data_IF_465930706981
#
_entry.id   IF_465930706981
#
_cell.length_a   1.000
_cell.length_b   1.000
_cell.length_c   1.000
_cell.angle_alpha   90.00
_cell.angle_beta   90.00
_cell.angle_gamma   90.00
#
_symmetry.space_group_name_H-M   'P 1'
#
loop_
_entity.id
_entity.type
_entity.pdbx_description
1 polymer ?
#
# COMPACT_ATOMS: atom_id res chain seq x y z
N UNK A 1 9.98 -11.07 22.96
CA UNK A 1 9.05 -10.76 22.79
C UNK A 1 8.13 -11.47 21.53
N UNK A 2 6.94 -12.44 21.26
CA UNK A 2 6.64 -13.14 20.34
C UNK A 2 5.51 -12.93 19.52
N UNK A 3 5.90 -12.31 18.61
CA UNK A 3 4.34 -12.34 17.85
C UNK A 3 3.66 -13.61 17.06
N UNK A 4 2.59 -13.47 17.06
CA UNK A 4 2.36 -14.58 16.54
C UNK A 4 0.83 -14.19 15.61
N UNK A 5 0.56 -14.02 14.17
CA UNK A 5 -0.71 -13.86 13.28
C UNK A 5 -0.97 -14.68 13.08
N UNK A 6 -2.50 -15.25 12.72
CA UNK A 6 -3.09 -16.17 12.12
C UNK A 6 -4.43 -16.01 11.43
N UNK A 7 -4.92 -16.25 10.34
CA UNK A 7 -6.08 -16.09 9.64
C UNK A 7 -7.09 -17.51 10.35
N UNK A 8 -7.21 -17.16 10.96
CA UNK A 8 -8.66 -17.85 11.66
C UNK A 8 -9.66 -18.53 10.97
N UNK A 9 -9.67 -18.49 9.47
CA UNK A 9 -11.18 -18.54 8.13
C UNK A 9 -12.58 -18.71 9.09
N UNK A 10 -12.77 -17.55 8.77
CA UNK A 10 -14.49 -17.22 8.83
C UNK A 10 -14.56 -17.30 10.64
N UNK A 11 -13.79 -16.89 10.61
CA UNK A 11 -14.23 -16.32 12.70
C UNK A 11 -14.00 -17.79 13.29
N UNK A 12 -13.66 -19.10 12.90
CA UNK A 12 -12.88 -20.43 13.66
C UNK A 12 -14.56 -21.37 13.65
N UNK A 13 -15.45 -20.88 14.06
CA UNK A 13 -16.57 -21.61 14.51
C UNK A 13 -16.45 -22.27 15.60
N UNK A 14 -16.59 -23.76 15.35
CA UNK A 14 -16.56 -24.74 16.32
C UNK A 14 -14.81 -25.38 16.46
N UNK A 15 -14.16 -24.08 15.92
CA UNK A 15 -12.63 -24.60 15.99
C UNK A 15 -11.89 -23.90 17.13
N UNK A 16 -12.89 -22.87 17.78
CA UNK A 16 -12.06 -22.08 18.61
C UNK A 16 -11.29 -22.66 19.52
N UNK A 17 -11.79 -23.79 20.52
CA UNK A 17 -10.94 -24.57 21.17
C UNK A 17 -9.84 -24.67 20.79
N UNK A 18 -9.56 -25.57 19.40
CA UNK A 18 -8.39 -25.72 18.73
C UNK A 18 -7.55 -24.98 18.27
N UNK A 19 -8.05 -23.59 17.74
CA UNK A 19 -7.31 -22.65 17.95
C UNK A 19 -6.69 -21.46 19.35
N UNK A 20 -7.31 -21.59 19.90
CA UNK A 20 -7.00 -21.24 21.51
C UNK A 20 -5.55 -22.24 21.82
N UNK A 21 -5.92 -23.54 21.81
CA UNK A 21 -4.90 -24.34 22.10
C UNK A 21 -3.72 -24.46 21.16
N UNK A 22 -3.94 -24.25 19.95
CA UNK A 22 -2.68 -24.03 19.32
C UNK A 22 -2.01 -22.37 19.52
N UNK A 23 -2.83 -21.63 19.35
CA UNK A 23 -2.08 -20.30 20.20
C UNK A 23 -1.60 -20.07 21.45
N UNK A 24 -1.48 -20.98 22.72
CA UNK A 24 -1.67 -21.30 23.84
C UNK A 24 -0.17 -22.04 23.86
N UNK A 25 -0.26 -23.09 22.93
CA UNK A 25 1.00 -24.18 22.99
C UNK A 25 2.45 -23.68 22.25
N UNK A 26 1.76 -22.34 21.46
CA UNK A 26 3.24 -21.23 20.63
C UNK A 26 3.49 -20.79 21.95
N UNK A 27 3.11 -20.17 22.80
CA UNK A 27 3.03 -19.33 23.61
C UNK A 27 3.83 -17.60 23.19
N UNK A 28 2.80 -17.09 22.86
CA UNK A 28 2.60 -15.72 21.94
C UNK A 28 2.72 -15.05 23.19
N UNK A 29 3.48 -13.78 22.95
CA UNK A 29 3.06 -12.28 23.72
C UNK A 29 1.45 -11.56 23.19
N UNK A 30 1.85 -11.68 21.85
CA UNK A 30 0.71 -10.91 20.89
C UNK A 30 0.28 -11.69 20.32
N UNK A 31 -0.76 -11.66 19.78
CA UNK A 31 -1.34 -12.49 18.77
C UNK A 31 -2.67 -11.48 17.92
N UNK A 32 -2.36 -11.33 16.39
CA UNK A 32 -3.20 -10.67 15.36
C UNK A 32 -4.03 -11.90 15.42
N UNK A 33 -5.32 -12.05 15.13
CA UNK A 33 -6.52 -12.87 14.56
C UNK A 33 -6.86 -12.04 12.91
N UNK A 34 -6.87 -12.54 11.80
CA UNK A 34 -7.71 -12.20 10.80
C UNK A 34 -8.53 -13.36 10.63
N UNK A 35 -9.91 -12.70 9.64
CA UNK A 35 -11.37 -13.15 9.74
C UNK A 35 -11.69 -13.62 10.87
N UNK A 36 -11.82 -12.61 11.64
CA UNK A 36 -12.74 -12.42 13.01
C UNK A 36 -14.53 -12.46 12.77
N UNK A 37 -15.18 -13.41 13.21
CA UNK A 37 -16.13 -12.82 12.99
C UNK A 37 -17.20 -12.53 14.22
N UNK A 38 -18.92 -11.59 14.25
CA UNK A 38 -19.27 -11.42 15.40
C UNK A 38 -19.50 -12.75 15.51
N UNK A 39 -20.58 -13.50 15.36
CA UNK A 39 -20.93 -14.82 15.91
C UNK A 39 -19.89 -15.62 16.41
N UNK A 40 -18.81 -15.61 16.46
CA UNK A 40 -17.82 -16.54 17.38
C UNK A 40 -16.93 -15.68 18.33
N UNK A 41 -16.93 -14.29 18.19
CA UNK A 41 -16.26 -13.29 18.93
C UNK A 41 -15.97 -13.70 20.08
N UNK A 42 -17.38 -13.53 21.15
CA UNK A 42 -17.30 -13.34 22.61
C UNK A 42 -16.70 -14.95 22.65
N UNK A 43 -17.12 -15.95 22.60
CA UNK A 43 -16.35 -17.32 22.98
C UNK A 43 -14.80 -17.87 22.63
N UNK A 44 -14.13 -16.80 21.46
CA UNK A 44 -12.90 -16.70 20.93
C UNK A 44 -12.29 -15.23 21.98
N UNK A 45 -12.84 -14.43 22.65
CA UNK A 45 -12.45 -13.69 23.89
C UNK A 45 -12.18 -14.48 24.79
N UNK A 46 -13.71 -15.05 25.56
CA UNK A 46 -13.43 -15.89 26.77
C UNK A 46 -12.05 -16.52 26.75
N UNK A 47 -12.29 -17.88 25.53
CA UNK A 47 -11.46 -18.84 25.56
C UNK A 47 -9.76 -18.12 25.46
N UNK A 48 -9.54 -16.92 24.87
CA UNK A 48 -8.43 -16.25 24.95
C UNK A 48 -7.70 -15.62 26.30
N UNK A 49 -8.80 -15.06 26.94
CA UNK A 49 -8.61 -14.69 28.36
C UNK A 49 -7.86 -15.80 29.63
N UNK A 50 -9.02 -16.73 29.38
CA UNK A 50 -8.48 -18.21 29.72
C UNK A 50 -6.95 -18.77 29.64
N UNK A 51 -6.88 -18.14 28.39
CA UNK A 51 -4.85 -18.87 28.02
C UNK A 51 -4.10 -17.43 28.62
N UNK A 52 -4.43 -16.35 29.69
CA UNK A 52 -3.32 -15.71 29.67
C UNK A 52 -3.61 -13.97 29.26
N UNK A 53 -4.29 -14.10 28.10
CA UNK A 53 -4.38 -13.21 27.27
C UNK A 53 -5.59 -11.61 27.62
N UNK A 54 -5.22 -11.09 28.57
CA UNK A 54 -5.84 -10.33 29.70
C UNK A 54 -6.38 -8.62 28.43
N UNK A 55 -5.52 -8.62 27.44
CA UNK A 55 -5.78 -7.46 26.72
C UNK A 55 -6.16 -7.62 25.57
N UNK A 56 -7.62 -7.75 25.12
CA UNK A 56 -8.05 -7.84 23.71
C UNK A 56 -8.78 -6.81 23.46
N UNK A 57 -8.30 -6.61 21.71
CA UNK A 57 -8.98 -4.99 21.33
C UNK A 57 -9.10 -5.79 19.92
N UNK A 58 -10.55 -5.31 19.35
CA UNK A 58 -11.43 -5.87 17.78
C UNK A 58 -11.48 -4.98 17.58
N UNK A 59 -11.70 -4.82 16.26
CA UNK A 59 -12.71 -4.28 15.20
C UNK A 59 -13.65 -5.06 14.84
N UNK A 60 -13.87 -5.92 15.40
CA UNK A 60 -14.88 -7.06 15.11
C UNK A 60 -16.30 -6.47 15.87
N UNK A 61 -17.71 -6.09 14.95
CA UNK A 61 -18.82 -5.18 15.82
C UNK A 61 -19.97 -6.15 14.63
N UNK A 62 -21.18 -6.11 15.13
CA UNK A 62 -22.52 -6.83 14.58
C UNK A 62 -22.72 -6.52 13.44
N UNK A 63 -22.64 -7.20 12.02
CA UNK A 63 -22.86 -6.77 10.46
C UNK A 63 -21.60 -6.93 9.78
N UNK A 64 -20.43 -6.94 10.60
CA UNK A 64 -19.08 -7.50 10.28
C UNK A 64 -18.76 -8.24 9.22
N UNK A 65 -18.82 -8.54 8.87
CA UNK A 65 -18.41 -10.15 7.70
C UNK A 65 -16.77 -10.98 8.25
N UNK A 66 -16.24 -10.21 7.79
CA UNK A 66 -14.60 -10.21 8.41
C UNK A 66 -13.50 -9.48 8.74
N UNK A 67 -13.51 -9.52 10.14
CA UNK A 67 -12.48 -8.47 10.65
C UNK A 67 -11.05 -8.96 11.54
N UNK A 68 -10.29 -7.64 12.04
CA UNK A 68 -9.39 -8.39 13.09
C UNK A 68 -9.53 -8.01 14.43
N UNK A 69 -8.48 -8.94 15.39
CA UNK A 69 -8.75 -8.53 17.03
C UNK A 69 -6.63 -8.90 17.29
N UNK A 70 -6.66 -8.19 17.97
CA UNK A 70 -5.28 -7.96 19.06
C UNK A 70 -5.70 -8.80 20.05
N UNK A 71 -4.87 -9.84 20.62
CA UNK A 71 -4.64 -10.54 22.00
C UNK A 71 -3.01 -10.06 22.04
N UNK A 72 -2.74 -9.62 23.56
CA UNK A 72 -1.85 -9.65 24.16
C UNK A 72 -2.19 -9.59 25.79
N UNK A 73 -0.88 -10.44 26.01
CA UNK A 73 -0.16 -10.54 27.88
C UNK A 73 0.03 -9.21 28.72
N UNK A 74 0.35 -8.17 27.49
CA UNK A 74 0.73 -6.91 27.82
C UNK A 74 -0.22 -5.45 27.41
N UNK A 75 0.07 -4.75 28.11
CA UNK A 75 -1.21 -3.93 28.11
C UNK A 75 -1.47 -3.02 26.20
N UNK A 76 -2.24 -3.48 25.65
CA UNK A 76 -2.42 -2.55 24.75
C UNK A 76 -3.13 -1.58 24.80
N UNK A 77 -2.74 -0.29 23.92
CA UNK A 77 -3.61 1.18 23.76
C UNK A 77 -4.37 1.56 22.31
N UNK A 78 -5.12 1.37 22.20
CA UNK A 78 -5.83 1.79 20.65
C UNK A 78 -5.18 2.74 20.03
N UNK A 79 -4.78 2.99 19.12
CA UNK A 79 -4.32 4.15 18.17
C UNK A 79 -5.32 4.89 17.69
N UNK A 80 -5.97 5.92 17.91
CA UNK A 80 -6.74 6.92 17.11
C UNK A 80 -6.41 6.80 15.62
N UNK A 81 -6.80 5.94 14.75
CA UNK A 81 -6.23 6.67 13.21
C UNK A 81 -7.44 5.62 12.25
N UNK A 82 -8.38 6.04 12.41
CA UNK A 82 -9.79 5.98 11.77
C UNK A 82 -9.07 5.73 9.62
N UNK A 83 -9.49 5.00 9.18
CA UNK A 83 -9.73 5.06 7.77
C UNK A 83 -11.31 5.00 7.11
N UNK A 84 -10.91 5.42 5.95
CA UNK A 84 -12.35 5.42 4.91
C UNK A 84 -12.99 4.47 4.51
N UNK A 85 -12.30 3.33 3.98
CA UNK A 85 -12.99 1.95 3.84
C UNK A 85 -12.71 0.75 4.81
N UNK A 86 -13.04 -0.14 4.64
CA UNK A 86 -12.73 -1.26 5.56
C UNK A 86 -11.86 -1.15 7.20
N UNK A 87 -12.61 -0.38 7.84
CA UNK A 87 -12.43 0.08 9.05
C UNK A 87 -12.49 -1.52 9.59
N UNK A 88 -13.21 -2.64 9.51
CA UNK A 88 -13.70 -3.46 10.25
C UNK A 88 -11.88 -4.70 10.03
N UNK A 89 -11.43 -4.12 9.15
CA UNK A 89 -9.92 -5.13 8.80
C UNK A 89 -8.96 -3.75 9.47
N UNK A 90 -8.47 -3.26 10.41
CA UNK A 90 -7.79 -2.58 10.33
C UNK A 90 -8.21 -2.14 11.68
N UNK A 91 -6.51 -2.45 12.56
CA UNK A 91 -6.56 -2.23 14.05
C UNK A 91 -5.17 -1.68 14.11
N UNK A 92 -4.68 -0.47 14.59
CA UNK A 92 -3.28 -0.27 15.55
C UNK A 92 -3.59 0.11 16.60
N UNK A 93 -2.84 -0.69 17.45
CA UNK A 93 -2.48 -1.22 19.27
C UNK A 93 -1.19 0.01 19.30
N UNK A 94 -0.97 0.22 20.25
CA UNK A 94 0.16 0.42 21.05
C UNK A 94 0.56 -0.52 22.44
N UNK A 95 1.60 -0.91 22.27
CA UNK A 95 2.28 -1.53 23.50
C UNK A 95 3.13 -0.71 24.38
N UNK A 96 2.25 0.37 25.36
CA UNK A 96 2.90 1.27 25.97
C UNK A 96 4.39 1.17 26.69
N UNK A 97 4.20 -0.19 27.16
CA UNK A 97 5.76 -0.56 28.29
C UNK A 97 6.92 -0.60 27.59
N UNK A 98 6.84 -1.09 25.54
CA UNK A 98 7.77 -1.40 24.87
C UNK A 98 7.98 -0.38 23.53
N UNK A 99 7.32 0.90 23.58
CA UNK A 99 7.01 1.75 22.58
C UNK A 99 7.03 1.23 21.76
N UNK A 100 6.40 0.30 21.00
CA UNK A 100 6.23 -0.11 19.62
C UNK A 100 4.58 -0.21 19.37
N UNK A 101 4.66 0.37 18.21
CA UNK A 101 3.28 0.65 18.04
C UNK A 101 2.97 -0.65 16.71
N UNK A 102 1.60 -1.56 16.46
CA UNK A 102 1.57 -2.65 16.21
C UNK A 102 0.26 -2.32 15.27
N UNK A 103 0.11 -3.04 14.12
CA UNK A 103 -0.66 -2.71 13.03
C UNK A 103 -1.32 -4.54 12.47
N UNK A 104 -2.48 -4.32 13.32
CA UNK A 104 -3.19 -5.85 12.55
C UNK A 104 -4.03 -5.35 11.28
N UNK A 105 -3.68 -6.26 10.41
CA UNK A 105 -4.20 -5.85 9.06
C UNK A 105 -4.76 -6.97 8.38
N UNK A 106 -6.25 -7.03 7.69
CA UNK A 106 -6.61 -8.13 6.82
C UNK A 106 -6.91 -7.89 5.68
N UNK A 107 -6.23 -7.13 4.63
CA UNK A 107 -6.19 -6.83 3.26
C UNK A 107 -7.22 -7.92 2.56
N UNK A 108 -8.16 -7.08 1.87
CA UNK A 108 -8.98 -8.20 0.94
C UNK A 108 -8.74 -9.22 0.06
N UNK A 109 -9.32 -10.12 -0.58
CA UNK A 109 -8.93 -10.44 -1.60
C UNK A 109 -9.52 -9.74 -2.82
N UNK A 110 -8.94 -9.98 -4.19
CA UNK A 110 -9.12 -9.59 -5.49
C UNK A 110 -10.45 -9.23 -5.61
N UNK A 111 -11.17 -10.56 -5.23
CA UNK A 111 -12.66 -11.04 -5.98
C UNK A 111 -13.89 -10.53 -4.50
N UNK A 112 -13.16 -10.11 -3.51
CA UNK A 112 -13.93 -9.50 -2.18
C UNK A 112 -14.65 -8.30 -2.50
N UNK A 113 -15.86 -8.22 -3.23
CA UNK A 113 -16.30 -7.24 -3.59
C UNK A 113 -17.42 -6.74 -2.40
N UNK A 114 -17.87 -5.88 -2.06
CA UNK A 114 -18.71 -4.81 -1.32
C UNK A 114 -19.29 -4.09 -1.71
N UNK A 115 -21.20 -4.77 -1.43
CA UNK A 115 -21.97 -3.53 -1.68
C UNK A 115 -22.46 -3.01 -0.88
N UNK A 116 -22.84 -1.42 -1.01
CA UNK A 116 -23.95 -1.00 0.27
C UNK A 116 -25.00 -1.53 0.05
N UNK A 117 -26.22 -0.62 0.64
CA UNK A 117 -27.33 -1.05 0.97
C UNK A 117 -28.37 -0.24 0.00
N UNK A 118 -27.55 0.69 -0.63
CA UNK A 118 -27.95 1.91 -1.76
C UNK A 118 -27.78 0.68 -2.99
N UNK A 119 -27.02 -0.44 -2.86
CA UNK A 119 -26.48 -1.30 -4.03
C UNK A 119 -25.30 -0.59 -4.75
N UNK A 120 -24.86 -0.08 -4.35
CA UNK A 120 -23.55 0.92 -4.81
C UNK A 120 -22.50 -0.28 -4.28
N UNK A 121 -21.52 -1.12 -5.55
CA UNK A 121 -20.52 -1.92 -5.25
C UNK A 121 -18.85 -1.11 -5.14
N UNK A 122 -18.04 -1.65 -4.51
CA UNK A 122 -17.05 -1.32 -4.56
C UNK A 122 -15.92 -2.57 -4.79
N UNK A 123 -15.33 -2.75 -5.91
CA UNK A 123 -14.62 -4.25 -6.47
C UNK A 123 -13.40 -4.39 -5.16
N UNK A 124 -13.23 -5.84 -5.53
CA UNK A 124 -12.32 -6.36 -4.18
C UNK A 124 -11.07 -5.82 -4.19
N UNK A 125 -10.50 -5.25 -5.88
CA UNK A 125 -9.63 -4.97 -6.23
C UNK A 125 -9.16 -3.55 -6.07
N UNK A 126 -10.44 -2.39 -5.67
CA UNK A 126 -10.42 -1.32 -5.39
C UNK A 126 -10.46 -1.25 -3.85
N UNK A 127 -10.90 -1.96 -2.93
CA UNK A 127 -10.78 -2.17 -2.04
C UNK A 127 -9.40 -2.19 -1.33
N UNK A 128 -9.17 -3.98 -1.90
CA UNK A 128 -7.07 -3.88 -1.75
C UNK A 128 -6.23 -2.68 -2.11
N UNK A 129 -6.47 -1.69 -3.34
CA UNK A 129 -5.93 -0.84 -3.37
C UNK A 129 -5.73 0.29 -2.11
N UNK A 130 -7.43 0.77 -2.02
CA UNK A 130 -7.49 1.69 -0.82
C UNK A 130 -7.25 1.30 0.73
N UNK A 131 -6.77 -0.04 1.03
CA UNK A 131 -6.83 -0.60 2.19
C UNK A 131 -4.45 -0.52 2.07
N UNK A 132 -4.07 -0.89 0.70
CA UNK A 132 -2.69 -0.85 1.09
C UNK A 132 -2.31 0.78 0.69
N UNK A 133 -3.22 1.01 0.72
CA UNK A 133 -2.22 3.14 0.18
C UNK A 133 -2.30 3.43 2.06
N UNK A 134 -3.44 2.98 2.83
CA UNK A 134 -3.55 2.91 4.22
C UNK A 134 -2.03 2.48 4.83
N UNK A 135 -1.83 0.65 4.55
CA UNK A 135 -0.77 0.30 5.29
C UNK A 135 0.75 0.89 4.89
N UNK A 136 0.71 1.81 3.34
CA UNK A 136 2.22 2.56 2.94
C UNK A 136 1.82 3.78 3.88
N UNK A 137 0.94 4.45 4.44
CA UNK A 137 0.61 5.36 5.21
C UNK A 137 1.03 5.30 6.57
N UNK A 138 0.49 4.38 7.02
CA UNK A 138 0.86 3.43 8.39
C UNK A 138 2.52 3.28 8.33
N UNK A 139 3.11 2.67 7.30
CA UNK A 139 4.60 2.67 7.58
C UNK A 139 5.36 3.60 7.18
N UNK A 140 5.01 4.46 6.72
CA UNK A 140 5.58 5.77 6.63
C UNK A 140 5.83 6.47 7.48
N UNK A 141 4.68 7.12 8.16
CA UNK A 141 4.46 7.58 9.43
C UNK A 141 5.23 6.59 10.56
N UNK A 142 5.27 5.80 10.97
CA UNK A 142 6.14 4.67 12.33
C UNK A 142 7.62 4.87 11.48
N UNK A 143 8.22 4.82 10.18
CA UNK A 143 9.23 4.46 9.73
C UNK A 143 10.69 4.26 10.94
N UNK A 144 10.50 5.11 11.52
CA UNK A 144 11.39 5.83 12.53
C UNK A 144 11.11 5.13 14.12
N UNK A 145 10.04 4.66 14.51
CA UNK A 145 9.49 4.66 15.36
C UNK A 145 9.50 2.62 15.45
N UNK A 146 9.30 2.22 16.75
CA UNK A 146 8.96 0.83 16.60
C UNK A 146 8.02 0.48 16.19
N UNK A 147 7.66 -0.38 15.06
CA UNK A 147 6.46 -0.83 14.26
C UNK A 147 6.87 -2.10 14.01
N UNK A 148 5.63 -2.93 14.37
CA UNK A 148 5.07 -3.92 13.50
C UNK A 148 3.91 -3.55 12.57
N UNK A 149 3.91 -4.58 12.01
CA UNK A 149 2.65 -5.09 10.45
C UNK A 149 2.63 -6.16 10.49
N UNK A 150 1.47 -6.67 10.86
CA UNK A 150 0.99 -8.39 11.08
C UNK A 150 -0.38 -8.76 10.15
N UNK A 151 -0.79 -9.62 10.25
CA UNK A 151 -1.81 -9.67 8.94
C UNK A 151 -1.93 -10.96 7.97
N UNK A 152 -2.77 -10.73 7.29
CA UNK A 152 -3.10 -11.19 5.73
C UNK A 152 -2.99 -10.53 4.99
N UNK A 153 -2.31 -10.02 4.17
CA UNK A 153 -2.22 -9.56 3.31
C UNK A 153 -2.86 -9.65 2.08
N UNK A 154 -3.15 -10.58 1.39
CA UNK A 154 -3.48 -11.37 0.31
C UNK A 154 -2.70 -10.97 -0.74
N UNK A 155 -1.36 -10.59 -0.49
CA UNK A 155 -0.52 -9.60 -1.84
C UNK A 155 0.85 -10.46 -1.23
N UNK A 156 1.68 -10.61 -2.77
CA UNK A 156 2.64 -11.21 -2.48
C UNK A 156 3.48 -11.10 -3.33
N UNK A 157 5.03 -11.52 -3.46
CA UNK A 157 6.01 -10.85 -4.49
C UNK A 157 5.79 -12.27 -5.19
N UNK A 158 6.44 -12.06 -6.86
CA UNK A 158 6.34 -13.45 -8.01
C UNK A 158 7.01 -14.63 -6.92
N UNK A 159 7.99 -14.30 -6.09
CA UNK A 159 8.54 -15.71 -5.50
C UNK A 159 8.07 -15.88 -4.44
N UNK A 160 6.93 -15.31 -4.38
CA UNK A 160 5.67 -15.65 -2.65
C UNK A 160 4.06 -16.69 -3.77
N UNK A 161 4.49 -17.06 -5.06
CA UNK A 161 3.63 -17.43 -5.59
C UNK A 161 3.48 -18.63 -6.34
N UNK A 162 2.81 -19.87 -6.29
CA UNK A 162 2.85 -20.73 -7.22
C UNK A 162 1.75 -20.61 -8.36
N UNK A 163 1.69 -20.42 -9.59
CA UNK A 163 0.96 -20.42 -10.62
C UNK A 163 0.47 -19.04 -10.86
N UNK A 164 -0.72 -18.84 -10.44
CA UNK A 164 -0.96 -17.27 -10.55
C UNK A 164 -0.88 -15.74 -9.87
N UNK A 165 -0.05 -15.08 -10.34
CA UNK A 165 0.63 -13.87 -10.19
C UNK A 165 -0.14 -13.13 -8.92
N UNK A 166 0.26 -12.61 -7.91
CA UNK A 166 -0.24 -11.34 -7.09
C UNK A 166 -0.72 -10.02 -7.74
N UNK A 167 -2.01 -10.00 -7.49
CA UNK A 167 -2.48 -8.49 -7.91
C UNK A 167 -1.87 -7.21 -6.83
N UNK A 168 -1.64 -6.31 -7.61
CA UNK A 168 -0.92 -5.55 -6.67
C UNK A 168 0.17 -5.80 -5.74
N UNK A 169 1.56 -6.87 -6.11
CA UNK A 169 2.41 -6.93 -5.55
C UNK A 169 3.37 -5.51 -5.46
N UNK A 170 3.03 -4.51 -6.27
CA UNK A 170 3.34 -3.15 -6.59
C UNK A 170 3.95 -2.87 -5.01
N UNK A 171 2.75 -2.48 -3.74
CA UNK A 171 2.54 -2.12 -2.83
C UNK A 171 3.74 -2.88 -1.71
N UNK A 172 3.78 -3.93 -1.98
CA UNK A 172 5.05 -4.96 -1.44
C UNK A 172 6.13 -4.45 -1.22
N UNK A 173 6.16 -4.04 -2.97
CA UNK A 173 7.86 -3.38 -3.22
C UNK A 173 8.04 -2.35 -2.75
N UNK A 174 6.49 -0.87 -2.35
CA UNK A 174 7.24 0.42 -2.04
C UNK A 174 7.00 -0.23 -0.54
N UNK A 175 6.70 -0.78 0.36
CA UNK A 175 6.64 -1.00 1.76
C UNK A 175 8.07 -1.77 2.15
N UNK A 176 9.07 -2.32 1.30
CA UNK A 176 10.59 -2.85 1.41
C UNK A 176 11.32 -1.65 0.46
N UNK A 177 10.71 -0.55 -0.09
CA UNK A 177 11.30 1.02 -0.64
C UNK A 177 11.60 1.72 1.03
N UNK A 178 10.08 1.59 1.55
CA UNK A 178 10.04 1.73 2.59
C UNK A 178 11.00 1.10 3.89
N UNK A 179 11.59 0.44 3.56
CA UNK A 179 12.59 0.01 4.71
C UNK A 179 11.92 -1.11 5.92
N UNK A 180 10.59 -1.42 5.35
CA UNK A 180 9.99 -2.20 6.28
C UNK A 180 10.27 -3.78 5.97
N UNK A 181 11.03 -4.25 7.04
CA UNK A 181 11.45 -5.89 6.57
C UNK A 181 10.59 -6.79 7.42
N UNK A 182 10.41 -7.44 6.06
CA UNK A 182 9.56 -8.63 5.77
C UNK A 182 10.33 -9.92 6.61
N UNK A 183 9.95 -10.15 7.95
CA UNK A 183 11.01 -10.63 9.41
C UNK A 183 11.34 -12.28 8.59
N UNK A 184 10.30 -13.09 8.17
CA UNK A 184 10.55 -14.66 7.24
C UNK A 184 11.55 -14.40 6.37
N UNK A 185 11.42 -13.34 5.63
CA UNK A 185 12.16 -13.57 4.47
C UNK A 185 13.42 -13.13 4.63
N UNK A 186 13.92 -12.26 5.86
CA UNK A 186 14.99 -12.02 6.31
C UNK A 186 15.91 -12.99 6.73
N UNK A 187 15.34 -13.87 7.38
CA UNK A 187 16.04 -15.21 7.73
C UNK A 187 16.24 -16.29 7.01
N UNK A 188 15.20 -16.43 5.76
CA UNK A 188 14.98 -17.30 4.57
C UNK A 188 15.07 -16.73 3.26
N UNK A 189 16.52 -15.73 2.75
CA UNK A 189 15.67 -14.90 1.74
C UNK A 189 15.81 -16.06 0.48
N UNK A 190 16.46 -17.41 0.05
CA UNK A 190 16.03 -18.10 -0.94
C UNK A 190 15.12 -19.12 -0.67
N UNK A 191 14.40 -19.34 0.45
CA UNK A 191 13.60 -20.32 0.60
C UNK A 191 12.44 -19.89 -0.11
N UNK A 192 11.17 -20.91 -0.83
CA UNK A 192 10.28 -20.76 -0.95
C UNK A 192 9.20 -21.58 -0.25
N UNK A 193 8.27 -20.94 0.68
CA UNK A 193 7.56 -21.64 1.60
C UNK A 193 6.27 -20.72 1.52
N UNK A 194 5.23 -21.12 2.02
CA UNK A 194 4.05 -20.75 1.70
C UNK A 194 3.11 -20.76 2.73
N UNK A 195 2.05 -19.66 3.19
CA UNK A 195 1.12 -19.69 4.32
C UNK A 195 -0.19 -20.53 3.90
N UNK A 196 -0.45 -20.28 2.92
CA UNK A 196 -2.02 -20.79 2.12
C UNK A 196 -1.94 -21.78 0.73
N UNK A 197 -2.83 -22.23 0.65
CA UNK A 197 -2.74 -23.11 -0.44
C UNK A 197 -3.81 -23.12 -0.99
N UNK A 198 -3.60 -23.19 -2.58
CA UNK A 198 -5.42 -23.73 -3.48
C UNK A 198 -5.57 -24.88 -3.29
N UNK A 199 -7.08 -25.66 -3.07
CA UNK A 199 -7.08 -26.57 -3.15
C UNK A 199 -7.61 -27.28 -4.56
N UNK A 200 -7.38 -28.43 -4.70
CA UNK A 200 -7.54 -29.10 -6.17
C UNK A 200 -8.11 -30.56 -5.54
N UNK A 201 -9.68 -31.00 -5.95
CA UNK A 201 -10.39 -32.12 -5.70
C UNK A 201 -9.74 -33.52 -6.41
N UNK A 202 -9.28 -34.42 -5.91
CA UNK A 202 -9.04 -35.55 -6.96
C UNK A 202 -10.20 -36.24 -7.65
N UNK A 203 -9.91 -36.32 -8.71
CA UNK A 203 -11.36 -36.91 -9.43
C UNK A 203 -11.38 -38.17 -9.04
N UNK A 204 -10.48 -39.23 -8.25
CA UNK A 204 -10.61 -40.80 -7.95
C UNK A 204 -11.23 -40.75 -6.72
N UNK A 205 -10.21 -39.69 -5.80
CA UNK A 205 -10.57 -40.09 -4.41
C UNK A 205 -11.75 -39.49 -3.82
N UNK A 206 -12.24 -38.41 -4.55
CA UNK A 206 -12.99 -36.98 -4.03
C UNK A 206 -12.31 -36.11 -2.98
N UNK A 207 -10.69 -36.92 -2.49
CA UNK A 207 -10.25 -35.56 -1.49
C UNK A 207 -9.56 -34.43 -2.09
N UNK A 208 -9.82 -33.78 -1.36
CA UNK A 208 -8.99 -32.40 -1.28
C UNK A 208 -8.00 -32.04 -0.70
N UNK A 209 -6.67 -31.66 -1.74
CA UNK A 209 -5.13 -31.91 -1.69
C UNK A 209 -4.81 -30.09 -1.91
N UNK A 210 -3.72 -29.82 -1.11
CA UNK A 210 -2.92 -28.73 -1.36
C UNK A 210 -2.72 -28.63 -3.00
N UNK A 211 -2.52 -27.29 -3.86
CA UNK A 211 -2.22 -27.42 -4.77
C UNK A 211 -1.00 -26.38 -5.37
N UNK A 212 -1.56 -25.06 -5.56
CA UNK A 212 -0.78 -23.87 -5.53
C UNK A 212 -0.43 -23.54 -4.35
N UNK A 213 0.94 -23.19 -3.84
CA UNK A 213 0.95 -22.39 -2.60
C UNK A 213 0.99 -21.02 -2.50
N UNK A 214 0.91 -20.57 -2.05
CA UNK A 214 0.94 -18.96 -1.86
C UNK A 214 1.44 -18.42 -0.10
N UNK A 215 2.06 -17.52 0.08
CA UNK A 215 2.90 -16.06 0.60
C UNK A 215 2.00 -15.52 0.84
N UNK A 216 0.71 -15.25 1.86
CA UNK A 216 -0.46 -14.44 2.22
C UNK A 216 0.09 -13.65 3.69
N UNK A 217 0.62 -14.09 4.56
CA UNK A 217 0.42 -13.94 5.86
C UNK A 217 1.95 -13.34 6.26
N UNK A 218 2.39 -12.33 6.70
CA UNK A 218 3.44 -11.54 6.90
C UNK A 218 3.17 -10.83 8.75
N UNK A 219 4.67 -11.07 9.21
CA UNK A 219 5.45 -10.02 10.12
C UNK A 219 6.07 -9.03 9.48
N UNK A 220 5.76 -7.84 8.77
CA UNK A 220 6.83 -6.98 8.82
C UNK A 220 7.48 -6.15 9.95
N UNK A 221 8.38 -5.57 10.01
CA UNK A 221 8.93 -4.61 10.81
C UNK A 221 9.52 -3.01 10.52
N UNK A 222 9.49 -2.28 11.56
CA UNK A 222 10.13 -1.25 10.78
C UNK A 222 11.89 -1.00 10.82
N UNK A 223 12.04 -0.39 10.23
CA UNK A 223 14.33 -0.34 9.96
C UNK A 223 14.33 -0.51 11.53
N UNK A 224 14.11 0.22 12.35
CA UNK A 224 14.65 0.78 14.15
C UNK A 224 14.45 -0.70 14.22
N UNK A 225 13.53 -1.94 14.19
CA UNK A 225 13.42 -3.32 14.76
C UNK A 225 13.95 -4.52 13.86
N UNK A 226 15.08 -4.39 12.95
CA UNK A 226 16.06 -4.85 12.19
C UNK A 226 16.61 -5.26 13.22
N UNK A 227 17.57 -4.81 14.38
CA UNK A 227 18.85 -5.87 14.79
C UNK A 227 17.74 -6.21 15.79
N UNK A 228 16.31 -6.35 16.17
CA UNK A 228 15.72 -6.84 17.03
C UNK A 228 15.13 -8.41 16.49
N UNK A 229 15.51 -8.49 15.11
CA UNK A 229 14.58 -9.99 14.76
C UNK A 229 15.61 -10.98 15.51
N UNK A 230 15.14 -12.56 16.23
CA UNK A 230 15.79 -13.71 16.32
C UNK A 230 15.20 -14.71 15.70
N UNK A 231 13.99 -14.80 15.64
CA UNK A 231 13.67 -16.24 14.85
C UNK A 231 12.35 -16.11 14.17
N UNK A 232 11.74 -16.33 12.70
CA UNK A 232 10.50 -15.98 12.39
C UNK A 232 10.09 -17.14 11.74
N UNK A 233 9.17 -18.35 11.50
CA UNK A 233 8.74 -19.60 11.13
C UNK A 233 7.51 -19.52 10.59
N UNK A 234 7.13 -20.14 9.58
CA UNK A 234 5.53 -20.76 9.51
C UNK A 234 5.04 -21.77 10.45
N UNK A 235 4.36 -22.14 11.08
CA UNK A 235 3.51 -23.20 11.40
C UNK A 235 2.75 -23.76 10.73
N UNK A 236 2.83 -25.18 9.68
CA UNK A 236 1.88 -25.75 9.02
C UNK A 236 0.99 -27.01 9.82
N UNK A 237 1.29 -27.01 10.35
CA UNK A 237 0.37 -28.24 11.31
C UNK A 237 -0.95 -27.82 11.23
N UNK A 238 -1.20 -26.70 11.66
CA UNK A 238 -2.72 -26.09 11.91
C UNK A 238 -3.21 -26.12 10.96
N UNK A 239 -2.64 -26.29 9.58
CA UNK A 239 -2.95 -26.08 8.03
C UNK A 239 -3.42 -27.53 7.78
N UNK A 240 -2.70 -28.44 7.65
CA UNK A 240 -2.52 -30.14 7.70
C UNK A 240 -3.46 -30.93 8.30
N UNK A 241 -3.82 -30.11 9.46
CA UNK A 241 -5.21 -30.69 10.87
C UNK A 241 -6.09 -30.28 10.41
N UNK A 242 -5.83 -29.41 9.70
CA UNK A 242 -7.35 -28.28 8.97
C UNK A 242 -8.16 -27.47 9.75
N UNK A 243 -6.85 -27.16 10.79
CA UNK A 243 -7.89 -26.10 12.09
C UNK A 243 -8.06 -24.90 11.00
N UNK A 244 -7.60 -24.30 10.21
CA UNK A 244 -7.33 -23.14 9.59
C UNK A 244 -7.04 -23.89 7.92
N UNK A 245 -7.04 -23.10 6.86
CA UNK A 245 -6.38 -23.13 5.25
C UNK A 245 -5.48 -22.38 5.24
N UNK A 246 -4.85 -21.20 6.69
CA UNK A 246 -3.55 -20.75 6.50
C UNK A 246 -2.87 -21.21 7.82
N UNK A 247 -1.34 -21.07 7.50
CA UNK A 247 -0.69 -21.37 8.15
C UNK A 247 -0.77 -20.18 9.23
N UNK A 248 0.38 -20.57 10.41
CA UNK A 248 0.70 -19.59 11.32
C UNK A 248 2.04 -18.58 11.09
N UNK A 249 2.20 -17.51 11.40
CA UNK A 249 3.43 -17.15 11.17
C UNK A 249 3.45 -16.71 12.39
N UNK A 250 4.85 -16.50 12.67
CA UNK A 250 5.37 -16.38 14.57
C UNK A 250 6.73 -15.69 13.91
N UNK A 251 7.05 -14.68 15.03
CA UNK A 251 8.29 -14.14 14.98
C UNK A 251 8.64 -13.46 16.61
N UNK A 252 10.11 -13.57 16.40
CA UNK A 252 11.11 -13.49 17.86
C UNK A 252 11.27 -12.09 17.84
N UNK A 253 10.87 -11.15 18.37
CA UNK A 253 11.83 -10.17 18.44
C UNK A 253 12.63 -9.81 20.14
N UNK A 254 13.74 -9.19 19.87
CA UNK A 254 14.67 -8.64 21.01
C UNK A 254 13.87 -7.26 21.35
N UNK A 255 13.46 -7.13 22.32
CA UNK A 255 12.79 -5.68 23.11
C UNK A 255 12.65 -5.65 23.95
N UNK A 256 13.82 -4.68 24.01
CA UNK A 256 13.92 -3.81 25.76
C UNK A 256 12.47 -3.28 26.49
N UNK A 257 12.57 -3.45 28.16
CA UNK A 257 11.36 -2.41 28.52
C UNK A 257 11.96 -0.87 27.98
N UNK A 258 11.34 -0.15 28.28
CA UNK A 258 11.27 1.21 28.33
C UNK A 258 12.41 1.77 29.27
N UNK A 259 13.12 1.82 29.90
CA UNK A 259 14.10 2.83 30.35
C UNK A 259 13.26 3.73 31.00
N UNK A 260 13.02 3.77 32.01
CA UNK A 260 12.56 5.16 32.88
C UNK A 260 13.69 6.27 33.17
N UNK A 261 13.76 6.92 31.70
CA UNK A 261 14.54 8.34 31.48
C UNK A 261 13.63 8.93 31.92
N UNK A 262 13.98 9.95 33.56
CA UNK A 262 13.49 11.16 33.71
C UNK A 262 12.96 11.96 32.52
N UNK A 263 11.71 11.85 32.03
CA UNK A 263 11.58 13.37 31.28
C UNK A 263 12.09 14.21 31.86
N UNK A 264 12.86 14.86 31.37
CA UNK A 264 13.20 16.24 31.78
C UNK A 264 12.48 17.18 31.20
N UNK A 265 11.87 17.38 32.11
CA UNK A 265 9.93 19.08 32.01
C UNK A 265 11.29 20.03 31.53
N UNK A 266 10.57 20.47 30.50
CA UNK A 266 10.79 21.29 29.76
C UNK A 266 11.10 22.99 31.14
N UNK A 267 12.19 23.05 31.04
CA UNK A 267 12.61 24.08 31.65
C UNK A 267 11.65 25.55 31.28
N UNK A 268 10.56 26.36 32.08
CA UNK A 268 10.31 27.55 31.60
C UNK A 268 11.29 28.65 31.15
N UNK A 269 10.63 29.39 30.52
CA UNK A 269 11.70 30.41 30.19
C UNK A 269 11.76 31.79 31.32
N UNK A 270 13.03 31.79 31.75
CA UNK A 270 12.95 33.25 32.48
C UNK A 270 11.84 34.10 32.44
N UNK A 271 11.54 34.84 32.89
CA UNK A 271 10.36 36.00 33.02
C UNK A 271 11.50 37.61 33.39
N UNK A 272 11.51 37.90 32.07
CA UNK A 272 11.74 39.45 32.32
C UNK A 272 10.83 40.10 32.64
N UNK A 273 11.22 41.14 33.42
CA UNK A 273 10.33 41.81 34.01
C UNK A 273 10.22 43.18 32.90
N UNK A 274 9.59 43.72 32.88
CA UNK A 274 9.12 45.34 32.15
C UNK A 274 7.90 45.93 32.87
N UNK A 275 8.08 47.38 33.31
CA UNK A 275 6.94 47.94 34.10
C UNK A 275 6.05 48.42 33.03
N UNK A 276 4.96 48.78 33.65
CA UNK A 276 4.12 49.84 33.89
C UNK A 276 3.63 50.76 32.53
N UNK A 277 2.69 50.71 32.28
CA UNK A 277 1.57 51.64 32.01
C UNK A 277 1.71 53.08 31.47
N UNK A 278 0.78 53.83 30.77
CA UNK A 278 -0.37 53.40 30.23
C UNK A 278 -1.22 54.15 29.25
N UNK A 279 -1.91 54.57 28.01
CA UNK A 279 -2.86 55.28 28.14
C UNK A 279 -4.22 54.37 26.83
N UNK A 280 -5.54 54.23 27.54
CA UNK A 280 -6.84 54.00 26.69
C UNK A 280 -6.80 55.40 25.57
N UNK A 281 -7.65 55.13 24.66
CA UNK A 281 -9.05 54.73 24.58
C UNK A 281 -9.37 54.03 23.41
N UNK A 282 -10.74 53.03 23.34
CA UNK A 282 -11.92 52.40 22.03
C UNK A 282 -12.37 53.66 21.52
N UNK A 283 -12.87 53.31 20.48
CA UNK A 283 -13.98 52.91 20.81
C UNK A 283 -14.66 52.25 19.11
N UNK A 284 -15.45 51.18 18.90
CA UNK A 284 -16.53 50.77 18.34
C UNK A 284 -16.65 50.30 16.94
N UNK A 285 -17.52 49.32 17.12
CA UNK A 285 -18.30 48.66 16.09
C UNK A 285 -19.29 49.45 15.23
N UNK A 286 -19.68 49.21 13.74
CA UNK A 286 -21.06 49.33 13.42
C UNK A 286 -20.88 47.54 12.57
N UNK A 287 -22.77 47.75 11.98
CA UNK A 287 -23.02 46.53 11.64
C UNK A 287 -23.46 47.02 10.55
N UNK A 288 -23.91 45.86 9.62
CA UNK A 288 -24.73 45.63 8.22
C UNK A 288 -24.92 46.81 7.12
N UNK A 289 -24.72 45.97 5.97
CA UNK A 289 -26.19 45.73 4.87
C UNK A 289 -25.90 45.45 3.50
N UNK A 290 -27.01 45.20 2.57
CA UNK A 290 -26.66 44.04 1.40
C UNK A 290 -26.39 44.93 0.24
N UNK A 291 -27.28 44.53 -0.81
CA UNK A 291 -26.36 43.86 -2.19
C UNK A 291 -27.07 45.15 -3.16
N UNK A 292 -26.81 45.22 -4.56
CA UNK A 292 -26.72 44.36 -5.59
C UNK A 292 -25.49 43.97 -6.38
N UNK A 293 -25.62 43.03 -7.48
CA UNK A 293 -24.94 42.50 -8.57
C UNK A 293 -24.56 41.15 -9.33
N UNK A 294 -25.98 40.67 -9.91
CA UNK A 294 -25.70 39.63 -10.98
C UNK A 294 -24.49 39.85 -11.97
N UNK A 295 -23.86 39.11 -12.69
CA UNK A 295 -23.92 38.55 -13.86
C UNK A 295 -24.11 36.86 -13.98
N UNK A 296 -24.69 36.68 -14.78
CA UNK A 296 -25.28 35.74 -15.17
C UNK A 296 -24.07 34.81 -16.21
N UNK A 297 -24.13 33.86 -15.77
CA UNK A 297 -23.05 32.77 -16.81
C UNK A 297 -23.23 31.22 -15.95
N UNK A 298 -23.16 29.87 -16.48
CA UNK A 298 -23.48 28.85 -15.49
C UNK A 298 -22.38 28.25 -15.14
N UNK A 299 -21.87 27.51 -14.01
CA UNK A 299 -20.59 27.81 -13.28
C UNK A 299 -20.72 25.92 -13.94
N UNK A 300 -19.72 25.82 -14.95
CA UNK A 300 -19.77 23.93 -15.38
C UNK A 300 -18.89 23.95 -13.43
N UNK A 301 -19.47 22.47 -13.18
CA UNK A 301 -19.38 22.03 -12.28
C UNK A 301 -18.31 21.77 -11.41
N UNK A 302 -17.48 21.92 -10.71
CA UNK A 302 -16.35 21.96 -9.94
C UNK A 302 -15.72 20.48 -9.95
N UNK A 303 -14.86 19.30 -10.89
CA UNK A 303 -14.63 18.52 -10.71
C UNK A 303 -13.45 18.95 -9.78
N UNK A 304 -13.44 18.78 -8.29
CA UNK A 304 -12.87 18.86 -6.98
C UNK A 304 -11.58 17.80 -7.79
N UNK A 305 -10.17 18.35 -8.06
CA UNK A 305 -9.15 17.90 -8.56
C UNK A 305 -8.54 17.00 -7.04
N UNK A 306 -8.95 15.64 -6.86
CA UNK A 306 -8.38 14.95 -5.72
C UNK A 306 -7.38 14.36 -6.00
N UNK A 307 -6.18 15.48 -5.44
CA UNK A 307 -4.87 14.62 -5.40
C UNK A 307 -3.90 13.25 -4.94
N UNK A 308 -3.93 13.00 -6.10
CA UNK A 308 -3.84 11.43 -5.66
C UNK A 308 -2.21 11.07 -4.94
N UNK A 309 -1.86 10.50 -4.17
CA UNK A 309 -0.90 9.46 -3.53
C UNK A 309 0.26 9.40 -5.15
N UNK A 310 1.37 9.12 -4.44
CA UNK A 310 2.72 9.62 -5.74
C UNK A 310 2.26 7.80 -6.19
N UNK A 311 2.26 6.74 -5.31
CA UNK A 311 1.89 5.77 -6.36
C UNK A 311 0.46 5.47 -6.77
N UNK A 312 -0.50 5.74 -5.70
CA UNK A 312 -2.08 5.88 -6.71
C UNK A 312 -1.88 6.47 -8.34
N UNK A 313 -1.02 7.73 -8.46
CA UNK A 313 -1.18 8.26 -9.21
C UNK A 313 0.23 7.57 -10.56
N UNK A 314 1.20 7.13 -10.16
CA UNK A 314 1.95 5.97 -11.09
C UNK A 314 1.14 5.10 -11.40
N UNK A 315 0.22 4.28 -10.46
CA UNK A 315 -0.13 3.24 -10.82
C UNK A 315 -1.73 3.15 -11.87
N UNK A 316 -2.23 4.64 -11.56
CA UNK A 316 -3.52 5.04 -12.66
C UNK A 316 -2.34 5.24 -13.94
N UNK A 317 -1.70 5.97 -13.99
CA UNK A 317 -0.54 6.43 -14.53
C UNK A 317 -0.29 4.77 -16.05
N UNK A 318 -0.33 3.67 -14.95
CA UNK A 318 0.40 2.52 -15.73
C UNK A 318 1.84 2.05 -15.50
N UNK A 319 2.48 3.42 -14.70
CA UNK A 319 3.63 3.68 -14.81
C UNK A 319 4.56 2.05 -14.64
N UNK A 320 5.76 1.49 -14.84
CA UNK A 320 6.07 0.14 -14.11
C UNK A 320 6.96 0.55 -13.21
N UNK A 321 6.93 -0.14 -12.08
CA UNK A 321 7.47 -0.47 -10.21
C UNK A 321 8.82 -0.33 -10.41
N UNK A 322 9.40 -0.88 -11.35
CA UNK A 322 10.50 -1.06 -11.86
C UNK A 322 11.15 0.35 -12.00
N UNK A 323 10.38 1.80 -12.59
CA UNK A 323 10.37 2.92 -12.32
C UNK A 323 10.35 3.78 -11.03
N UNK A 324 9.75 3.41 -10.40
CA UNK A 324 9.03 4.20 -8.98
C UNK A 324 10.15 4.53 -8.21
N UNK A 325 10.97 3.96 -7.68
CA UNK A 325 12.32 3.99 -7.13
C UNK A 325 12.97 5.40 -7.74
N UNK A 326 12.92 5.44 -8.96
CA UNK A 326 13.87 5.95 -10.08
C UNK A 326 13.24 7.19 -10.09
N UNK A 327 11.88 7.66 -10.13
CA UNK A 327 11.02 8.56 -9.83
C UNK A 327 11.02 9.22 -8.85
N UNK A 328 10.47 8.73 -7.60
CA UNK A 328 10.85 9.06 -6.48
C UNK A 328 11.70 9.62 -5.57
N UNK A 329 13.13 9.30 -6.66
CA UNK A 329 14.56 10.40 -6.18
C UNK A 329 14.21 11.53 -6.75
N UNK A 330 13.88 11.85 -8.00
CA UNK A 330 13.96 12.75 -8.42
C UNK A 330 12.74 13.75 -7.92
N UNK A 331 11.76 13.11 -7.78
CA UNK A 331 10.55 13.77 -7.29
C UNK A 331 10.45 14.27 -6.16
N UNK A 332 11.20 13.46 -5.62
CA UNK A 332 11.38 13.73 -3.28
C UNK A 332 12.32 15.29 -3.97
N UNK A 333 13.68 14.98 -4.21
CA UNK A 333 14.62 16.26 -4.52
C UNK A 333 14.18 17.16 -5.27
N UNK A 334 13.01 17.45 -5.78
CA UNK A 334 12.21 18.46 -6.55
C UNK A 334 11.79 19.38 -5.55
N UNK A 335 10.67 18.08 -4.75
CA UNK A 335 9.90 18.60 -3.94
C UNK A 335 8.43 19.08 -4.88
N UNK A 336 7.84 17.79 -4.82
CA UNK A 336 6.70 17.87 -5.39
C UNK A 336 5.27 18.20 -4.26
N UNK A 337 4.40 18.97 -4.70
CA UNK A 337 3.26 19.67 -3.96
C UNK A 337 2.24 18.54 -4.08
N UNK A 338 1.90 18.26 -5.73
CA UNK A 338 0.73 17.27 -5.81
C UNK A 338 1.11 16.29 -6.84
N UNK A 339 0.80 15.10 -6.44
CA UNK A 339 0.33 14.24 -7.91
C UNK A 339 -0.93 14.14 -8.26
N UNK A 340 -0.95 13.77 -9.75
CA UNK A 340 -2.42 13.91 -10.69
C UNK A 340 -2.34 13.03 -11.53
N UNK A 341 -3.42 12.21 -11.66
CA UNK A 341 -2.84 11.00 -12.63
C UNK A 341 -4.11 11.51 -13.99
N UNK A 342 -3.71 11.72 -15.26
CA UNK A 342 -4.14 11.51 -16.40
C UNK A 342 -4.71 10.44 -17.00
N UNK A 343 -6.05 10.01 -16.98
CA UNK A 343 -5.90 8.35 -17.79
C UNK A 343 -6.59 9.23 -19.12
N UNK A 344 -5.64 8.84 -20.34
CA UNK A 344 -6.14 8.93 -21.08
C UNK A 344 -6.24 7.37 -21.79
N UNK A 345 -6.95 6.78 -22.74
CA UNK A 345 -6.94 5.60 -23.27
C UNK A 345 -5.41 5.33 -24.02
N UNK A 346 -4.75 6.38 -24.92
CA UNK A 346 -3.87 5.63 -25.34
C UNK A 346 -2.55 6.62 -25.00
N UNK A 347 -2.52 7.40 -23.75
CA UNK A 347 -1.11 7.76 -23.23
C UNK A 347 -1.55 8.48 -22.06
N UNK A 348 -1.54 7.71 -20.88
CA UNK A 348 -1.99 8.13 -19.41
C UNK A 348 -0.45 8.23 -18.81
N UNK A 349 -0.34 9.48 -18.16
CA UNK A 349 0.42 10.26 -17.15
C UNK A 349 0.47 10.53 -16.05
N UNK A 350 1.14 10.90 -15.11
CA UNK A 350 0.80 11.83 -14.06
C UNK A 350 1.76 12.71 -14.14
N UNK A 351 0.31 14.15 -13.77
CA UNK A 351 1.07 15.59 -13.40
C UNK A 351 1.71 15.70 -12.09
N UNK A 352 2.91 16.10 -11.72
CA UNK A 352 3.51 16.36 -10.50
C UNK A 352 3.81 17.90 -10.72
N UNK A 353 2.94 18.54 -9.52
CA UNK A 353 3.21 19.93 -9.13
C UNK A 353 4.23 20.29 -8.51
N UNK A 354 4.75 21.14 -8.97
CA UNK A 354 6.53 20.91 -8.09
C UNK A 354 6.20 22.30 -7.02
N UNK A 355 7.01 22.59 -5.78
CA UNK A 355 6.45 23.92 -4.93
C UNK A 355 7.76 24.72 -5.36
N UNK A 356 8.59 24.51 -6.22
CA UNK A 356 9.22 25.64 -6.93
C UNK A 356 8.75 26.64 -7.62
N UNK A 357 8.03 26.50 -8.20
CA UNK A 357 7.46 27.40 -8.82
C UNK A 357 7.41 26.88 -10.54
N UNK A 358 8.85 26.03 -10.64
CA UNK A 358 9.51 25.41 -12.20
C UNK A 358 7.81 24.31 -12.74
N UNK A 359 8.12 24.67 -13.95
CA UNK A 359 7.34 23.58 -14.85
C UNK A 359 7.18 22.27 -14.15
N UNK A 360 5.67 22.22 -13.85
CA UNK A 360 5.07 20.56 -13.52
C UNK A 360 5.78 19.47 -14.64
N UNK A 361 6.22 18.54 -13.64
CA UNK A 361 6.71 17.17 -14.42
C UNK A 361 5.80 16.63 -14.69
N UNK A 362 5.54 16.22 -16.17
CA UNK A 362 4.82 14.95 -16.80
C UNK A 362 5.31 13.61 -16.67
N UNK A 363 5.20 12.48 -15.96
CA UNK A 363 5.48 11.41 -15.59
C UNK A 363 5.00 10.59 -16.81
N UNK A 364 5.63 9.81 -17.76
CA UNK A 364 4.93 9.10 -18.72
C UNK A 364 5.40 6.95 -18.29
N UNK A 365 5.06 6.41 -19.26
CA UNK A 365 5.55 5.18 -18.71
C UNK A 365 6.95 5.34 -18.39
N UNK A 366 7.64 5.69 -19.17
CA UNK A 366 8.90 5.66 -19.95
C UNK A 366 10.23 6.47 -20.00
N UNK A 367 9.00 7.68 -20.18
CA UNK A 367 10.52 8.87 -19.74
C UNK A 367 9.56 10.08 -18.31
N UNK A 368 10.34 10.92 -18.14
CA UNK A 368 9.40 12.16 -17.60
C UNK A 368 9.90 13.96 -18.43
N UNK A 369 8.95 14.51 -18.11
CA UNK A 369 9.77 15.73 -19.35
C UNK A 369 9.17 16.83 -17.85
N UNK A 370 9.36 17.86 -18.57
CA UNK A 370 9.67 19.04 -17.92
C UNK A 370 10.15 20.01 -16.74
N UNK A 371 11.63 19.21 -17.08
CA UNK A 371 13.07 19.85 -16.42
C UNK A 371 13.41 21.00 -17.66
N UNK A 372 13.98 21.89 -16.98
CA UNK A 372 14.42 23.42 -17.50
C UNK A 372 15.65 23.25 -18.26
N UNK A 373 16.29 22.21 -17.63
CA UNK A 373 17.80 22.07 -18.08
C UNK A 373 18.39 20.91 -17.86
N UNK A 374 19.69 20.46 -18.52
CA UNK A 374 20.56 19.10 -18.59
C UNK A 374 20.86 19.15 -16.78
N UNK A 375 21.70 20.17 -16.59
CA UNK A 375 22.05 20.61 -14.89
C UNK A 375 21.17 19.85 -13.82
N UNK A 376 20.10 20.35 -13.92
CA UNK A 376 18.68 20.21 -13.01
C UNK A 376 18.28 18.76 -13.00
N UNK A 377 18.25 17.68 -14.50
CA UNK A 377 18.33 16.25 -14.51
C UNK A 377 19.92 15.82 -13.97
N UNK A 378 20.90 16.28 -14.19
CA UNK A 378 22.00 15.63 -13.26
C UNK A 378 21.93 15.73 -11.69
N UNK A 379 21.51 16.92 -11.66
CA UNK A 379 21.34 17.04 -10.17
C UNK A 379 20.46 16.20 -9.71
N UNK A 380 19.21 16.04 -9.87
CA UNK A 380 18.29 14.85 -9.06
C UNK A 380 18.12 13.46 -9.78
N UNK A 381 18.75 13.34 -10.85
CA UNK A 381 18.73 11.62 -11.43
C UNK A 381 19.93 11.30 -11.67
N UNK A 382 21.24 12.23 -11.78
CA UNK A 382 22.67 11.55 -11.94
C UNK A 382 22.83 11.59 -13.19
N UNK A 383 24.76 11.90 -13.27
CA UNK A 383 24.95 12.25 -14.50
C UNK A 383 25.10 10.86 -15.54
N UNK A 384 24.82 10.09 -15.34
CA UNK A 384 24.58 8.53 -16.34
C UNK A 384 22.99 8.48 -16.63
N UNK A 385 22.58 9.69 -16.44
CA UNK A 385 20.86 8.64 -16.84
C UNK A 385 20.78 9.66 -18.55
N UNK A 386 20.08 8.61 -19.41
CA UNK A 386 19.65 9.31 -20.95
C UNK A 386 18.64 10.92 -21.02
N UNK A 387 19.30 11.53 -21.18
CA UNK A 387 18.98 12.52 -21.28
C UNK A 387 18.35 13.26 -22.28
N UNK A 388 17.87 14.27 -23.42
CA UNK A 388 17.79 14.87 -24.07
C UNK A 388 16.63 15.77 -23.57
N UNK A 389 16.87 17.17 -24.94
CA UNK A 389 15.87 18.25 -24.85
C UNK A 389 14.26 17.42 -25.60
N UNK A 390 13.40 17.85 -25.09
CA UNK A 390 11.89 18.11 -25.25
C UNK A 390 11.35 18.32 -26.42
N UNK A 391 10.60 18.20 -27.41
CA UNK A 391 9.83 18.44 -28.77
C UNK A 391 9.22 20.36 -27.96
N UNK A 392 8.92 20.17 -26.74
CA UNK A 392 8.62 21.19 -26.39
C UNK A 392 9.64 22.04 -25.96
N UNK A 393 9.85 23.92 -26.65
CA UNK A 393 10.70 24.28 -26.43
C UNK A 393 11.29 24.73 -25.05
N UNK A 394 12.22 24.70 -24.83
CA UNK A 394 12.87 25.10 -23.89
C UNK A 394 12.93 24.26 -22.67
N UNK A 395 12.65 22.70 -22.79
CA UNK A 395 12.41 21.96 -21.84
C UNK A 395 12.98 20.55 -22.36
N UNK A 396 13.61 19.79 -21.47
CA UNK A 396 14.16 18.14 -20.99
C UNK A 396 13.39 17.17 -20.62
N UNK A 397 13.67 15.73 -20.88
CA UNK A 397 13.08 15.37 -20.69
C UNK A 397 14.72 13.92 -20.33
N UNK A 398 13.98 12.99 -19.03
CA UNK A 398 15.02 12.35 -18.62
C UNK A 398 14.09 10.64 -19.15
N UNK A 399 14.34 9.48 -19.13
CA UNK A 399 14.64 8.17 -19.86
C UNK A 399 14.31 7.51 -18.11
N UNK A 400 13.55 6.67 -18.05
CA UNK A 400 12.93 5.76 -17.04
C UNK A 400 13.84 4.39 -17.21
N UNK A 401 14.26 3.35 -16.43
CA UNK A 401 15.14 2.39 -16.70
C UNK A 401 14.52 1.46 -17.51
N UNK A 402 12.94 1.68 -16.92
CA UNK A 402 12.10 1.00 -18.06
C UNK A 402 11.26 1.87 -18.76
N UNK A 403 12.10 1.79 -20.77
CA UNK A 403 11.03 2.52 -21.33
C UNK A 403 11.17 2.03 -22.72
N UNK A 404 10.20 2.63 -23.42
CA UNK A 404 9.97 2.44 -25.32
C UNK A 404 10.79 3.23 -25.93
N UNK A 405 11.48 4.50 -25.22
CA UNK A 405 12.00 5.12 -26.01
C UNK A 405 13.33 4.85 -26.77
N UNK A 406 12.60 5.13 -28.30
CA UNK A 406 13.65 4.99 -29.64
C UNK A 406 14.41 5.84 -29.69
N UNK A 407 16.25 5.29 -29.55
CA UNK A 407 17.15 6.43 -30.18
C UNK A 407 16.28 7.62 -31.65
N UNK A 408 16.64 8.34 -31.41
CA UNK A 408 16.51 9.42 -32.41
C UNK A 408 17.72 8.88 -33.69
N UNK A 409 17.02 7.64 -34.35
CA UNK A 409 17.35 7.43 -36.02
C UNK A 409 16.54 8.25 -36.27
N UNK A 410 17.51 8.86 -37.60
CA UNK A 410 17.13 9.61 -38.89
C UNK A 410 15.80 9.51 -39.18
N UNK A 411 15.13 10.39 -39.40
CA UNK A 411 13.77 10.78 -40.09
C UNK A 411 13.52 9.48 -41.32
N UNK A 412 13.06 8.63 -40.57
CA UNK A 412 12.70 7.06 -41.70
C UNK A 412 11.86 7.88 -43.15
N UNK A 413 12.71 7.97 -43.85
CA UNK A 413 12.54 8.39 -45.25
C UNK A 413 11.17 7.80 -45.37
N UNK A 414 10.11 8.54 -46.39
CA UNK A 414 9.01 7.52 -46.85
C UNK A 414 9.16 6.60 -47.65
N UNK A 415 9.11 5.42 -47.27
CA UNK A 415 8.82 4.43 -48.09
C UNK A 415 7.81 4.24 -49.05
N UNK A 416 7.63 5.08 -49.77
CA UNK A 416 6.40 5.19 -51.13
C UNK A 416 6.43 3.59 -50.93
N UNK A 417 5.24 2.48 -51.00
CA UNK A 417 5.16 1.10 -50.88
C UNK A 417 5.14 1.35 -52.37
N UNK A 418 5.77 0.93 -52.85
CA UNK A 418 5.54 0.70 -54.51
C UNK A 418 4.44 -1.10 -54.42
N UNK A 419 3.31 -0.56 -54.63
CA UNK A 419 2.35 -1.43 -55.57
C UNK A 419 2.41 -2.86 -56.04
N UNK A 420 2.36 -3.93 -55.52
CA UNK A 420 2.85 -5.26 -56.26
C UNK A 420 2.05 -5.21 -57.19
N UNK A 421 2.38 -5.64 -58.53
CA UNK A 421 1.41 -6.20 -59.57
C UNK A 421 0.91 -7.32 -58.79
N UNK A 422 -0.29 -7.85 -59.33
CA UNK A 422 -0.81 -9.02 -59.96
C UNK A 422 -0.20 -10.11 -61.29
N UNK A 423 -0.06 -11.56 -61.35
CA UNK A 423 -0.15 -12.14 -62.03
C UNK A 423 -0.52 -12.10 -63.37
N UNK A 424 -1.93 -11.01 -63.55
CA UNK A 424 -2.87 -10.94 -64.34
C UNK A 424 -2.06 -9.14 -65.21
N UNK A 425 -0.98 -8.88 -64.46
CA UNK A 425 -0.36 -7.42 -65.08
C UNK A 425 -1.35 -6.21 -64.27
N UNK A 426 -2.30 -6.61 -63.12
CA UNK A 426 -2.62 -5.35 -62.68
C UNK A 426 -2.01 -5.13 -61.52
N UNK A 427 -2.07 -3.49 -61.09
CA UNK A 427 -1.80 -3.04 -60.36
C UNK A 427 -2.48 -3.79 -58.50
N UNK A 428 -2.22 -4.64 -57.52
CA UNK A 428 -2.54 -4.63 -56.54
C UNK A 428 -3.26 -3.97 -55.59
N UNK A 429 -4.64 -3.48 -54.80
CA UNK A 429 -4.81 -2.55 -53.83
C UNK A 429 -4.02 -2.70 -52.59
N UNK A 430 -4.26 -1.51 -51.54
CA UNK A 430 -3.09 -2.04 -50.24
C UNK A 430 -3.83 -3.16 -49.57
N UNK A 431 -4.83 -3.56 -49.63
CA UNK A 431 -5.41 -4.76 -48.71
C UNK A 431 -4.65 -6.27 -49.66
N UNK A 432 -4.10 -6.31 -50.61
CA UNK A 432 -3.21 -7.54 -51.58
C UNK A 432 -4.75 -8.50 -52.50
N UNK A 433 -4.97 -7.59 -52.89
CA UNK A 433 -6.50 -8.01 -53.73
C UNK A 433 -6.24 -7.48 -55.26
N UNK A 434 -6.57 -8.62 -56.21
CA UNK A 434 -6.75 -8.27 -57.73
C UNK A 434 -8.08 -7.78 -57.94
N UNK A 435 -9.01 -6.84 -58.28
CA UNK A 435 -10.22 -6.65 -58.45
C UNK A 435 -10.56 -7.52 -60.13
N UNK A 436 -9.93 -8.28 -60.82
CA UNK A 436 -10.14 -8.93 -61.92
C UNK A 436 -9.67 -10.47 -62.06
N UNK A 437 -8.92 -10.88 -61.20
CA UNK A 437 -8.53 -12.20 -60.58
C UNK A 437 -9.20 -12.85 -59.02
N UNK A 438 -10.53 -12.00 -58.67
CA UNK A 438 -10.99 -12.27 -57.66
C UNK A 438 -12.26 -13.16 -57.67
#
# INVERSE_FOLDING_TARGET
MRFLTWNIQGGGGSRVPSIVHEIARLRPDVVGLTEVRFANLEPLRQALNHAGFDYIETTCSAGNANSVLLASKIALTRIDNPIAHDQERWLPVEIESRDVKVLCVHIPGGTDNKFGADGVGISGKKRKELLWDEVIRFARRHKSEKAVILGDFNTGLPEDAQGTPFVLSDYIRILRSEKYIDTWRQLNPSAREFTWYTKRKSKETSESEDYNGFRLDYIYVSPTLREAIRDSRHIHEVRRNKISDHAIVVTDLTLGALQDQPRSLPQAPPLSAHTANPRTPSPQVPSQSGPPGTPSGPPDAGRESQSDSFVAALMKARIPAENHDFIRRFTTAIGIAEFRAVERADKPYVIAVRRDGLPDLHIFYGYTTGFTSKEEIVAVAGGGVGCAPSSRKGTWYVKHPINQVRPSGKRSQSVTREAKMCHCGMQLSVTGVCSNCD
#
